data_IF_994221259269
#
_entry.id   IF_994221259269
#
_cell.length_a   1.000
_cell.length_b   1.000
_cell.length_c   1.000
_cell.angle_alpha   90.00
_cell.angle_beta   90.00
_cell.angle_gamma   90.00
#
_symmetry.space_group_name_H-M   'P 1'
#
loop_
_entity.id
_entity.type
_entity.pdbx_description
1 polymer ?
#
# COMPACT_ATOMS: atom_id res chain seq x y z
N UNK A 1 43.97 -35.96 34.09
CA UNK A 1 42.34 -36.27 33.48
C UNK A 1 41.72 -35.10 33.62
N UNK A 2 41.43 -34.13 32.88
CA UNK A 2 40.53 -32.82 32.40
C UNK A 2 38.99 -33.26 31.94
N UNK A 3 38.29 -32.60 32.34
CA UNK A 3 37.14 -32.85 31.88
C UNK A 3 36.76 -31.86 30.82
N UNK A 4 36.35 -32.36 29.93
CA UNK A 4 35.67 -31.14 28.86
C UNK A 4 34.85 -30.34 28.83
N UNK A 5 35.14 -29.27 28.68
CA UNK A 5 34.17 -27.84 29.06
C UNK A 5 33.44 -28.23 27.84
N UNK A 6 32.13 -28.89 27.62
CA UNK A 6 31.09 -28.57 26.32
C UNK A 6 30.53 -27.30 26.74
N UNK A 7 30.69 -27.17 25.01
CA UNK A 7 30.12 -25.14 25.12
C UNK A 7 29.05 -25.15 24.29
N UNK A 8 27.83 -25.02 24.93
CA UNK A 8 26.31 -24.74 24.04
C UNK A 8 26.44 -24.37 23.22
N UNK A 9 26.18 -25.34 22.25
CA UNK A 9 25.89 -24.93 20.69
C UNK A 9 24.45 -24.50 20.50
N UNK A 10 24.57 -23.03 20.87
CA UNK A 10 22.21 -22.75 20.52
C UNK A 10 23.49 -20.82 19.53
N UNK A 11 23.43 -21.12 18.26
CA UNK A 11 23.98 -19.75 17.77
C UNK A 11 23.53 -19.85 16.36
N UNK A 12 22.32 -20.83 15.81
CA UNK A 12 21.97 -21.27 14.58
C UNK A 12 20.54 -21.18 14.38
N UNK A 13 19.84 -20.98 15.06
CA UNK A 13 18.39 -20.48 14.59
C UNK A 13 17.99 -19.49 14.39
N UNK A 14 18.30 -18.46 14.55
CA UNK A 14 17.78 -17.07 14.27
C UNK A 14 18.49 -16.22 13.17
N UNK A 15 18.63 -17.18 12.19
CA UNK A 15 18.81 -16.32 11.27
C UNK A 15 17.90 -16.53 9.88
N UNK A 16 17.36 -17.67 9.79
CA UNK A 16 16.20 -18.43 8.91
C UNK A 16 15.11 -17.70 8.63
N UNK A 17 14.79 -17.06 9.85
CA UNK A 17 13.45 -16.07 10.41
C UNK A 17 13.28 -14.50 9.21
N UNK A 18 14.50 -14.70 9.72
CA UNK A 18 14.77 -13.03 9.02
C UNK A 18 15.09 -13.16 7.53
N UNK A 19 14.52 -13.90 6.49
CA UNK A 19 15.21 -13.74 5.16
C UNK A 19 13.77 -13.41 4.58
N UNK A 20 12.40 -14.78 5.75
CA UNK A 20 11.20 -14.65 4.85
C UNK A 20 10.05 -13.31 4.91
N UNK A 21 9.80 -12.30 6.25
CA UNK A 21 9.54 -11.49 6.67
C UNK A 21 9.60 -10.24 5.66
N UNK A 22 11.24 -9.81 5.03
CA UNK A 22 11.05 -8.90 3.70
C UNK A 22 10.33 -9.07 2.82
N UNK A 23 9.84 -10.58 1.86
CA UNK A 23 9.15 -10.47 1.01
C UNK A 23 7.90 -9.86 0.93
N UNK A 24 7.36 -10.00 1.87
CA UNK A 24 5.67 -9.56 1.59
C UNK A 24 5.59 -8.11 1.92
N UNK A 25 6.38 -7.33 2.17
CA UNK A 25 6.39 -6.08 2.07
C UNK A 25 6.05 -4.82 0.64
N UNK A 26 7.05 -5.22 -0.10
CA UNK A 26 7.11 -4.70 -1.43
C UNK A 26 6.10 -3.91 -2.95
N UNK A 27 4.86 -5.12 -2.42
CA UNK A 27 4.01 -5.05 -3.68
C UNK A 27 2.55 -4.35 -3.34
N UNK A 28 2.18 -3.63 -2.14
CA UNK A 28 0.90 -3.22 -1.77
C UNK A 28 0.81 -1.16 -1.59
N UNK A 29 2.04 -0.81 -1.86
CA UNK A 29 2.33 0.58 -1.82
C UNK A 29 1.49 1.10 -2.78
N UNK A 30 1.44 2.98 -2.92
CA UNK A 30 0.77 3.82 -3.66
C UNK A 30 1.69 3.59 -4.42
N UNK A 31 2.87 3.74 -4.66
CA UNK A 31 3.42 3.19 -6.15
C UNK A 31 3.18 1.81 -6.97
N UNK A 32 2.79 0.91 -6.15
CA UNK A 32 2.24 0.00 -6.69
C UNK A 32 1.01 -0.50 -7.49
N UNK A 33 0.01 0.55 -6.46
CA UNK A 33 -1.43 1.06 -6.81
C UNK A 33 -1.34 1.83 -8.44
N UNK A 34 -0.38 2.64 -8.58
CA UNK A 34 -0.09 3.50 -9.92
C UNK A 34 0.64 3.06 -10.51
N UNK A 35 1.50 1.97 -10.20
CA UNK A 35 1.74 1.04 -11.39
C UNK A 35 1.12 0.09 -12.16
N UNK A 36 0.27 -0.39 -11.29
CA UNK A 36 -0.95 -1.54 -11.76
C UNK A 36 -2.21 -0.45 -12.38
N UNK A 37 -2.52 0.31 -12.04
CA UNK A 37 -3.37 1.17 -12.73
C UNK A 37 -2.82 1.62 -14.23
N UNK A 38 -1.43 2.12 -14.45
CA UNK A 38 -0.97 2.82 -15.40
C UNK A 38 -0.77 1.39 -16.64
N UNK A 39 -0.49 0.15 -16.03
CA UNK A 39 -0.51 -0.52 -16.83
C UNK A 39 -1.64 -1.58 -17.20
N UNK A 40 -2.67 -1.47 -16.33
CA UNK A 40 -4.19 -2.04 -16.91
C UNK A 40 -4.82 -0.67 -18.38
N UNK A 41 -4.29 0.87 -17.93
CA UNK A 41 -4.81 1.96 -18.49
C UNK A 41 -4.23 2.21 -19.92
N UNK A 42 -2.91 1.72 -20.10
CA UNK A 42 -2.01 2.18 -21.30
C UNK A 42 -1.14 1.09 -21.45
N UNK A 43 -0.61 0.03 -20.46
CA UNK A 43 0.58 -0.17 -20.47
C UNK A 43 1.93 0.29 -20.00
N UNK A 44 1.32 1.19 -19.17
CA UNK A 44 2.63 2.34 -19.22
C UNK A 44 3.06 2.84 -20.28
N UNK A 45 2.60 2.91 -21.00
CA UNK A 45 2.72 3.80 -22.48
C UNK A 45 2.13 5.37 -21.56
N UNK A 46 3.38 6.39 -21.56
CA UNK A 46 2.92 8.03 -21.20
C UNK A 46 2.42 8.53 -22.57
N UNK A 47 2.65 8.23 -23.72
CA UNK A 47 2.20 9.23 -24.51
C UNK A 47 0.71 8.25 -25.36
N UNK A 48 0.34 7.17 -24.63
CA UNK A 48 -1.25 6.68 -25.17
C UNK A 48 -2.31 7.64 -25.25
N UNK A 49 -2.93 7.88 -26.60
CA UNK A 49 -4.32 8.27 -26.48
C UNK A 49 -5.31 6.82 -26.75
N UNK A 50 -6.12 6.84 -26.58
CA UNK A 50 -7.69 6.24 -26.44
C UNK A 50 -7.99 6.58 -28.15
N UNK A 51 -8.15 5.87 -29.01
CA UNK A 51 -8.47 6.50 -30.55
C UNK A 51 -10.04 6.68 -30.54
N UNK A 52 -11.12 6.35 -29.21
CA UNK A 52 -12.60 6.35 -29.52
C UNK A 52 -13.31 7.40 -28.37
N UNK A 53 -12.29 7.06 -27.22
CA UNK A 53 -12.64 7.73 -25.71
C UNK A 53 -11.77 9.63 -25.80
N UNK A 54 -10.62 9.48 -26.51
CA UNK A 54 -9.50 10.15 -26.45
C UNK A 54 -9.25 10.53 -24.85
N UNK A 55 -9.33 9.28 -24.18
CA UNK A 55 -8.38 9.23 -22.81
C UNK A 55 -6.64 9.29 -23.19
N UNK A 56 -6.28 9.96 -22.18
CA UNK A 56 -4.66 10.33 -22.29
C UNK A 56 -3.53 9.82 -21.22
N UNK A 57 -2.37 9.68 -21.83
CA UNK A 57 -1.07 9.36 -20.95
C UNK A 57 -1.45 8.00 -20.36
N UNK A 58 -0.58 7.69 -19.19
CA UNK A 58 -0.24 6.56 -18.20
C UNK A 58 -1.61 6.16 -17.50
N UNK A 59 -2.45 6.80 -17.27
CA UNK A 59 -3.76 6.62 -16.52
C UNK A 59 -5.10 7.34 -17.18
N UNK A 60 -5.02 7.03 -18.27
CA UNK A 60 -6.04 7.38 -19.38
C UNK A 60 -6.90 8.49 -19.06
N UNK A 61 -6.30 9.62 -18.45
CA UNK A 61 -6.89 10.68 -17.87
C UNK A 61 -8.18 11.31 -19.33
N UNK A 62 -9.62 12.30 -18.63
CA UNK A 62 -9.75 12.58 -19.68
C UNK A 62 -9.93 14.30 -19.01
N UNK A 63 -10.36 14.81 -20.29
CA UNK A 63 -10.39 16.54 -19.59
C UNK A 63 -11.18 16.73 -17.87
N UNK A 64 -12.38 16.34 -17.85
CA UNK A 64 -12.77 16.20 -16.06
C UNK A 64 -12.17 16.00 -15.42
N UNK A 65 -10.93 14.64 -15.61
CA UNK A 65 -10.63 14.68 -14.82
C UNK A 65 -9.08 15.86 -14.35
N UNK A 66 -8.80 16.12 -15.69
CA UNK A 66 -7.61 16.96 -15.60
C UNK A 66 -7.82 18.37 -14.94
N UNK A 67 -9.54 19.27 -15.02
CA UNK A 67 -9.75 19.79 -14.75
C UNK A 67 -10.22 19.56 -13.10
N UNK A 68 -10.48 18.29 -12.23
CA UNK A 68 -10.41 18.48 -11.13
C UNK A 68 -9.07 17.67 -10.33
N UNK A 69 -8.03 17.75 -11.29
CA UNK A 69 -6.40 17.62 -11.05
C UNK A 69 -5.88 19.41 -11.22
N UNK A 70 -6.80 20.40 -11.96
CA UNK A 70 -6.30 21.18 -12.04
C UNK A 70 -5.35 21.84 -13.41
N UNK A 71 -4.89 21.33 -13.53
CA UNK A 71 -3.89 20.99 -14.76
C UNK A 71 -4.50 21.20 -16.58
N UNK A 72 -5.99 22.04 -16.33
CA UNK A 72 -6.78 21.95 -17.46
C UNK A 72 -8.31 22.96 -17.22
N UNK A 73 -7.86 23.96 -18.13
CA UNK A 73 -8.74 25.00 -16.92
C UNK A 73 -10.58 24.24 -17.84
N UNK A 74 -10.99 23.92 -18.92
CA UNK A 74 -12.07 23.40 -18.87
C UNK A 74 -12.29 23.74 -20.61
N UNK A 75 -13.27 23.59 -21.36
CA UNK A 75 -13.85 24.82 -22.89
C UNK A 75 -15.08 24.69 -22.44
N UNK A 76 -15.95 23.83 -21.08
CA UNK A 76 -17.19 23.84 -21.29
C UNK A 76 -18.27 22.83 -21.97
N UNK A 77 -17.21 22.18 -21.97
CA UNK A 77 -18.27 21.24 -22.65
C UNK A 77 -17.77 19.66 -21.45
N UNK A 78 -18.18 18.53 -22.33
CA UNK A 78 -17.55 17.20 -21.41
C UNK A 78 -17.59 16.21 -22.23
N UNK A 79 -16.56 16.82 -23.37
CA UNK A 79 -15.73 15.88 -24.25
C UNK A 79 -13.95 15.58 -23.91
N UNK A 80 -13.56 14.92 -24.73
CA UNK A 80 -12.27 15.01 -24.73
C UNK A 80 -11.50 15.36 -25.91
N UNK A 81 -11.83 16.46 -26.02
CA UNK A 81 -11.31 17.16 -27.27
C UNK A 81 -9.73 18.00 -27.46
N UNK A 82 -9.51 18.37 -26.23
CA UNK A 82 -8.61 19.04 -25.20
C UNK A 82 -8.28 20.49 -26.35
N UNK A 83 -9.38 20.79 -26.87
CA UNK A 83 -10.11 21.95 -27.27
C UNK A 83 -9.70 23.95 -26.43
N UNK A 84 -9.57 23.35 -24.86
CA UNK A 84 -9.50 24.32 -24.06
C UNK A 84 -8.51 24.69 -23.65
N UNK A 85 -7.90 25.49 -22.33
CA UNK A 85 -7.06 25.67 -21.80
C UNK A 85 -5.90 24.67 -20.88
N UNK A 86 -4.60 24.31 -20.61
CA UNK A 86 -4.32 24.09 -19.86
C UNK A 86 -3.50 25.41 -18.93
N UNK A 87 -3.27 25.28 -17.73
CA UNK A 87 -3.28 25.88 -16.36
C UNK A 87 -1.54 26.31 -16.57
N UNK A 88 -0.59 25.63 -17.18
CA UNK A 88 0.26 25.48 -16.57
C UNK A 88 0.46 24.96 -15.58
N UNK A 89 0.16 24.04 -14.48
CA UNK A 89 0.20 23.72 -13.69
C UNK A 89 1.34 22.32 -14.11
N UNK A 90 2.00 22.20 -13.02
CA UNK A 90 3.38 21.05 -12.81
C UNK A 90 3.97 21.13 -14.04
N UNK A 91 4.18 22.66 -15.25
CA UNK A 91 4.61 22.76 -16.07
C UNK A 91 3.92 22.32 -17.57
N UNK A 92 3.00 21.92 -17.44
CA UNK A 92 1.85 21.93 -18.71
C UNK A 92 1.34 22.53 -18.86
N UNK A 93 2.07 23.35 -19.94
CA UNK A 93 1.00 24.09 -20.98
C UNK A 93 0.46 23.86 -22.15
N UNK A 94 0.23 22.60 -22.61
CA UNK A 94 -0.31 21.74 -23.74
C UNK A 94 -0.88 20.29 -23.38
N UNK A 95 -1.35 19.14 -24.42
CA UNK A 95 -1.28 18.07 -24.14
C UNK A 95 -0.40 17.37 -24.51
N UNK A 96 0.44 18.10 -25.76
CA UNK A 96 1.80 17.70 -25.81
C UNK A 96 2.83 17.42 -24.41
N UNK A 97 2.41 18.40 -23.55
CA UNK A 97 3.83 18.97 -22.67
C UNK A 97 3.24 16.95 -22.18
N UNK A 98 1.64 17.18 -21.64
CA UNK A 98 1.44 16.43 -20.49
C UNK A 98 1.96 14.77 -20.95
N UNK A 99 1.55 14.54 -22.17
CA UNK A 99 1.93 13.79 -22.82
C UNK A 99 3.71 13.37 -22.58
N UNK A 100 4.57 13.81 -23.15
CA UNK A 100 5.79 14.27 -22.66
C UNK A 100 6.04 13.60 -21.26
N UNK A 101 5.33 14.12 -19.95
CA UNK A 101 5.75 14.18 -18.88
C UNK A 101 5.27 13.51 -18.20
N UNK A 102 5.71 12.25 -17.61
CA UNK A 102 5.07 11.19 -17.10
C UNK A 102 5.33 11.72 -15.40
N UNK A 103 6.16 12.53 -15.09
CA UNK A 103 5.99 12.85 -13.59
C UNK A 103 4.76 13.83 -13.50
N UNK A 104 4.32 14.78 -14.29
CA UNK A 104 3.12 15.50 -14.48
C UNK A 104 1.81 14.57 -14.41
N UNK A 105 2.05 13.56 -15.05
CA UNK A 105 1.08 12.66 -15.43
C UNK A 105 0.26 12.28 -13.87
N UNK A 106 1.52 11.39 -13.30
CA UNK A 106 1.79 11.41 -11.86
C UNK A 106 1.12 11.88 -10.87
N UNK A 107 1.94 13.33 -10.57
CA UNK A 107 1.03 14.38 -9.97
C UNK A 107 -0.44 14.65 -10.35
N UNK A 108 -0.49 15.00 -11.90
CA UNK A 108 -2.23 15.02 -12.19
C UNK A 108 -3.07 13.73 -11.65
N UNK A 109 -2.66 12.41 -11.74
CA UNK A 109 -4.04 11.05 -11.46
C UNK A 109 -3.51 11.24 -9.30
N UNK A 110 -3.03 11.18 -9.31
CA UNK A 110 -2.71 11.41 -7.28
C UNK A 110 -3.84 12.67 -6.76
N UNK A 111 -3.50 13.89 -7.20
CA UNK A 111 -4.14 15.00 -7.27
C UNK A 111 -5.94 15.09 -7.44
N UNK A 112 -6.36 13.90 -8.74
CA UNK A 112 -7.78 13.65 -8.66
C UNK A 112 -8.02 12.61 -7.82
N UNK A 113 -7.17 11.65 -7.25
CA UNK A 113 -7.95 10.27 -6.44
C UNK A 113 -7.98 10.94 -5.16
N UNK A 114 -7.16 12.05 -4.77
CA UNK A 114 -7.70 12.81 -3.05
C UNK A 114 -8.79 13.64 -3.50
N UNK A 115 -9.38 14.16 -4.64
CA UNK A 115 -10.32 15.17 -4.77
C UNK A 115 -11.36 13.96 -5.02
N UNK A 116 -11.50 12.80 -5.50
CA UNK A 116 -12.27 11.64 -5.37
C UNK A 116 -12.36 11.14 -4.26
N UNK A 117 -11.75 10.71 -3.23
CA UNK A 117 -11.76 10.37 -2.24
C UNK A 117 -12.21 11.25 -1.11
N UNK A 118 -11.70 12.66 -1.11
CA UNK A 118 -12.20 13.60 0.01
C UNK A 118 -13.39 14.63 -0.12
N UNK A 119 -13.80 14.60 -1.02
CA UNK A 119 -14.95 15.30 -2.11
C UNK A 119 -15.87 14.29 -2.13
N UNK A 120 -15.79 13.28 -2.92
CA UNK A 120 -17.17 12.72 -4.00
C UNK A 120 -17.52 11.27 -3.55
N UNK A 121 -16.43 10.49 -2.56
CA UNK A 121 -16.61 9.34 -2.09
C UNK A 121 -16.71 9.28 -0.78
N UNK A 122 -16.36 10.22 -0.27
CA UNK A 122 -16.91 10.24 1.55
C UNK A 122 -17.54 11.68 1.27
N UNK A 123 -18.36 12.37 0.62
CA UNK A 123 -19.14 13.08 0.59
C UNK A 123 -19.13 14.64 1.40
N UNK A 124 -17.98 14.54 1.31
CA UNK A 124 -17.14 16.22 2.04
C UNK A 124 -17.21 15.21 3.54
N UNK A 125 -16.90 14.61 3.61
CA UNK A 125 -16.38 13.61 4.67
C UNK A 125 -17.72 13.90 5.98
N UNK A 126 -19.26 13.52 5.09
CA UNK A 126 -20.43 13.22 5.97
C UNK A 126 -20.99 11.71 6.12
N UNK A 127 -20.11 10.66 5.71
CA UNK A 127 -20.27 9.34 5.56
C UNK A 127 -21.01 9.25 3.53
N UNK A 128 -20.80 8.02 3.91
CA UNK A 128 -21.15 7.92 1.88
C UNK A 128 -20.36 6.84 1.66
N UNK A 129 -19.20 6.41 0.38
CA UNK A 129 -18.55 5.12 0.26
C UNK A 129 -17.92 4.70 1.15
N UNK A 130 -17.49 5.39 1.94
CA UNK A 130 -16.01 5.18 2.89
C UNK A 130 -17.02 3.95 4.29
N UNK A 131 -17.91 4.47 4.27
CA UNK A 131 -18.71 3.51 5.40
C UNK A 131 -19.07 1.89 4.71
N UNK A 132 -19.11 1.79 3.28
CA UNK A 132 -18.86 0.65 3.34
C UNK A 132 -17.62 -0.29 3.03
N UNK A 133 -16.47 0.57 3.65
CA UNK A 133 -15.42 0.09 3.52
C UNK A 133 -15.27 -1.05 4.64
N UNK A 134 -14.56 -2.50 4.66
CA UNK A 134 -14.94 -4.02 5.06
C UNK A 134 -16.02 -4.46 5.21
N UNK A 135 -17.39 -4.09 4.13
CA UNK A 135 -18.02 -4.35 4.33
C UNK A 135 -17.96 -5.83 2.80
N UNK A 136 -18.79 -6.73 2.68
CA UNK A 136 -18.50 -7.35 1.30
C UNK A 136 -20.06 -7.37 0.63
N UNK A 137 -20.25 -6.93 -0.43
CA UNK A 137 -21.16 -6.63 -1.17
C UNK A 137 -20.72 -7.65 -2.57
N UNK A 138 -21.95 -8.17 -3.07
CA UNK A 138 -21.99 -9.35 -4.04
C UNK A 138 -20.98 -10.50 -3.99
N UNK A 139 -19.96 -10.80 -2.69
CA UNK A 139 -18.84 -11.60 -2.90
C UNK A 139 -17.65 -10.93 -3.24
N UNK A 140 -17.42 -9.08 -2.77
CA UNK A 140 -16.79 -8.20 -2.87
C UNK A 140 -16.43 -7.90 -1.66
N UNK A 141 -15.30 -8.07 -0.86
CA UNK A 141 -15.15 -7.07 -0.38
C UNK A 141 -14.25 -5.45 -0.64
N UNK A 142 -15.17 -4.65 -0.13
CA UNK A 142 -15.48 -2.91 -0.24
C UNK A 142 -13.93 -2.86 0.51
N UNK A 143 -13.31 -1.74 -0.61
CA UNK A 143 -11.98 -0.91 -0.15
C UNK A 143 -10.87 0.34 -0.53
N UNK A 144 -11.01 0.96 -0.17
CA UNK A 144 -10.21 2.58 -0.29
C UNK A 144 -10.02 2.50 -1.73
N UNK A 145 -8.80 1.63 -2.04
CA UNK A 145 -8.20 1.68 -3.33
C UNK A 145 -8.79 1.33 -4.45
N UNK A 146 -9.80 0.37 -3.88
CA UNK A 146 -11.01 -0.19 -4.93
C UNK A 146 -11.83 0.34 -5.46
N UNK A 147 -12.37 1.10 -4.18
CA UNK A 147 -13.66 2.54 -4.44
C UNK A 147 -12.82 3.50 -5.28
N UNK A 148 -11.56 3.97 -4.84
CA UNK A 148 -11.21 5.03 -5.87
C UNK A 148 -10.52 4.60 -7.49
N UNK A 149 -10.02 2.81 -7.71
CA UNK A 149 -9.84 2.55 -8.75
C UNK A 149 -11.38 2.81 -9.62
N UNK A 150 -12.54 2.11 -9.06
CA UNK A 150 -14.13 1.90 -9.68
C UNK A 150 -14.35 3.07 -9.80
N UNK A 151 -14.29 4.61 -9.30
CA UNK A 151 -14.26 5.63 -9.68
C UNK A 151 -13.72 6.52 -10.85
N UNK A 152 -12.26 5.86 -10.72
CA UNK A 152 -11.68 6.46 -11.84
C UNK A 152 -12.06 5.90 -13.21
N UNK A 153 -12.37 4.43 -13.35
CA UNK A 153 -13.45 4.01 -14.73
C UNK A 153 -14.65 4.36 -15.06
N UNK A 154 -15.27 4.19 -13.60
CA UNK A 154 -16.82 4.28 -14.86
C UNK A 154 -17.57 5.64 -13.73
N UNK A 155 -16.99 6.87 -12.83
CA UNK A 155 -17.05 7.55 -12.02
C UNK A 155 -17.94 7.05 -10.87
N UNK A 156 -17.28 8.18 -9.91
CA UNK A 156 -17.82 8.29 -8.36
C UNK A 156 -19.09 8.12 -8.10
N UNK A 157 -20.37 8.72 -9.12
CA UNK A 157 -21.75 8.65 -8.46
C UNK A 157 -21.99 7.36 -9.17
N UNK A 158 -21.62 6.78 -10.00
CA UNK A 158 -21.99 5.19 -10.37
C UNK A 158 -21.54 4.12 -9.25
N UNK A 159 -20.45 4.47 -9.13
CA UNK A 159 -20.07 3.77 -7.44
C UNK A 159 -20.76 4.08 -6.08
N UNK A 160 -21.28 5.52 -5.98
CA UNK A 160 -22.23 5.29 -4.69
C UNK A 160 -23.85 4.85 -5.23
N UNK A 161 -24.26 4.62 -6.42
CA UNK A 161 -25.35 3.95 -6.80
C UNK A 161 -25.51 2.87 -6.63
N UNK A 162 -23.82 1.69 -6.95
CA UNK A 162 -24.03 0.69 -6.94
C UNK A 162 -23.99 0.30 -5.37
N UNK A 163 -23.21 1.04 -4.89
CA UNK A 163 -23.33 0.51 -2.77
C UNK A 163 -24.67 1.01 -2.38
N UNK A 164 -25.06 1.70 -2.84
CA UNK A 164 -26.36 2.01 -2.16
C UNK A 164 -27.78 1.20 -2.52
N UNK A 165 -27.44 0.21 -4.09
CA UNK A 165 -28.28 -0.38 -4.42
C UNK A 165 -27.48 -1.83 -3.70
N UNK A 166 -26.87 -2.09 -2.98
CA UNK A 166 -26.19 -3.46 -2.47
C UNK A 166 -25.97 -4.13 -3.77
N UNK A 167 -25.28 -3.11 -4.84
CA UNK A 167 -24.73 -3.92 -6.21
C UNK A 167 -25.82 -4.61 -7.11
N UNK A 168 -26.93 -4.32 -7.35
CA UNK A 168 -28.05 -4.47 -8.08
C UNK A 168 -27.65 -4.73 -9.43
N UNK A 169 -27.05 -3.42 -9.82
CA UNK A 169 -26.53 -3.74 -11.29
C UNK A 169 -25.20 -3.16 -11.65
N UNK A 170 -24.25 -3.68 -12.44
CA UNK A 170 -23.14 -3.53 -12.32
C UNK A 170 -22.66 -2.52 -13.37
N UNK A 171 -22.28 -1.20 -13.26
CA UNK A 171 -22.08 -0.55 -14.01
C UNK A 171 -20.54 -1.23 -14.76
N UNK A 172 -20.34 -0.43 -16.48
CA UNK A 172 -18.98 -0.18 -16.93
C UNK A 172 -18.62 0.45 -17.95
N UNK A 173 -17.87 0.83 -18.13
CA UNK A 173 -16.98 1.41 -19.45
C UNK A 173 -17.34 1.38 -20.84
N UNK A 174 -16.44 2.15 -21.74
CA UNK A 174 -17.25 2.12 -23.02
C UNK A 174 -16.63 0.84 -23.66
N UNK A 175 -15.72 0.02 -22.99
CA UNK A 175 -15.01 -1.45 -23.60
C UNK A 175 -15.55 -2.63 -22.90
N UNK A 176 -16.89 -1.82 -22.10
CA UNK A 176 -17.82 -3.63 -21.52
C UNK A 176 -16.60 -4.05 -19.89
N UNK A 177 -15.51 -2.93 -19.59
CA UNK A 177 -14.83 -3.43 -18.38
C UNK A 177 -15.96 -2.86 -17.60
N UNK A 178 -16.30 -4.07 -16.48
CA UNK A 178 -16.75 -3.76 -14.98
C UNK A 178 -16.29 -2.88 -14.17
N UNK A 179 -16.95 -2.74 -13.52
CA UNK A 179 -16.42 -1.61 -12.29
C UNK A 179 -16.31 -2.99 -11.43
N UNK A 180 -16.87 -3.64 -10.85
CA UNK A 180 -16.69 -4.91 -10.02
C UNK A 180 -15.58 -5.38 -10.30
N UNK A 181 -14.37 -5.61 -12.07
CA UNK A 181 -13.62 -5.61 -11.70
C UNK A 181 -12.35 -4.58 -11.61
N UNK A 182 -12.58 -3.51 -11.26
CA UNK A 182 -11.34 -2.78 -10.32
C UNK A 182 -11.65 -2.65 -8.95
N UNK A 183 -12.97 -2.95 -8.34
CA UNK A 183 -13.11 -3.28 -7.00
C UNK A 183 -11.93 -4.08 -6.40
N UNK A 184 -11.92 -5.29 -7.41
CA UNK A 184 -11.20 -6.57 -7.16
C UNK A 184 -9.61 -6.46 -7.59
N UNK A 185 -9.65 -5.91 -8.36
CA UNK A 185 -8.24 -6.12 -9.16
C UNK A 185 -7.29 -4.71 -8.32
N UNK A 186 -7.92 -3.60 -7.98
CA UNK A 186 -7.24 -2.59 -7.11
C UNK A 186 -7.28 -2.66 -5.44
N UNK A 187 -7.83 -3.96 -5.07
CA UNK A 187 -8.57 -4.19 -3.69
C UNK A 187 -7.08 -3.81 -2.81
N UNK A 188 -6.69 -3.65 -1.64
CA UNK A 188 -5.97 -3.79 -0.65
C UNK A 188 -4.54 -2.65 -1.01
N UNK A 189 -4.67 -1.80 -1.88
CA UNK A 189 -3.48 -0.84 -1.85
C UNK A 189 -3.16 0.29 -1.06
N UNK A 190 -2.24 0.52 -0.25
CA UNK A 190 -2.01 1.79 0.38
C UNK A 190 -2.33 2.84 -0.89
N UNK A 191 -2.16 3.87 -0.35
CA UNK A 191 -2.80 4.97 -0.91
C UNK A 191 -1.91 6.55 -0.46
N UNK A 192 -1.67 6.99 -0.87
CA UNK A 192 -1.19 8.69 -0.48
C UNK A 192 -1.53 9.87 -0.58
N UNK A 193 -1.42 10.98 -0.05
CA UNK A 193 -1.79 11.97 -0.53
C UNK A 193 -0.89 12.76 -1.57
N UNK A 194 0.17 12.46 -1.09
CA UNK A 194 1.68 12.91 -1.61
C UNK A 194 2.01 12.22 -3.22
N UNK A 195 2.11 12.72 -4.24
CA UNK A 195 2.58 12.49 -5.65
C UNK A 195 4.16 11.47 -5.36
N UNK A 196 4.31 9.68 -5.84
CA UNK A 196 5.73 9.64 -5.70
C UNK A 196 6.20 9.68 -7.18
N UNK A 197 7.66 9.65 -7.08
CA UNK A 197 7.98 10.11 -8.48
C UNK A 197 7.80 9.30 -8.99
N UNK A 198 7.62 9.17 -10.92
CA UNK A 198 7.28 8.78 -11.72
C UNK A 198 8.10 7.66 -12.00
N UNK A 199 9.64 7.72 -11.37
CA UNK A 199 11.06 6.39 -11.60
C UNK A 199 10.64 5.30 -10.58
N UNK A 200 10.10 5.64 -9.33
CA UNK A 200 9.40 5.22 -8.23
C UNK A 200 8.46 4.32 -8.78
N UNK A 201 7.65 4.61 -9.68
CA UNK A 201 6.24 4.14 -10.12
C UNK A 201 6.93 3.05 -11.11
N UNK A 202 7.81 3.78 -12.57
CA UNK A 202 8.30 2.80 -13.44
C UNK A 202 8.70 0.86 -12.53
N UNK A 203 9.67 1.66 -11.21
CA UNK A 203 10.13 0.11 -10.75
C UNK A 203 9.54 -0.28 -10.08
N UNK A 204 8.29 0.20 -9.58
CA UNK A 204 7.63 -0.49 -8.71
C UNK A 204 7.28 -1.74 -9.15
N UNK A 205 6.71 -2.89 -8.55
CA UNK A 205 6.59 -4.39 -8.36
C UNK A 205 5.12 -5.11 -7.92
N UNK A 206 4.08 -4.33 -8.54
CA UNK A 206 2.51 -4.89 -7.66
C UNK A 206 2.39 -6.11 -7.56
N UNK A 207 2.07 -6.49 -6.08
CA UNK A 207 1.95 -7.78 -5.97
C UNK A 207 0.56 -7.88 -5.39
N UNK A 208 -0.15 -6.98 -4.97
CA UNK A 208 -1.50 -6.46 -4.29
C UNK A 208 -2.36 -6.71 -6.15
N UNK A 209 -3.60 -6.79 -5.35
CA UNK A 209 -4.83 -6.64 -6.76
C UNK A 209 -5.31 -7.69 -7.63
N UNK A 210 -5.65 -8.88 -6.41
CA UNK A 210 -5.46 -9.91 -7.16
C UNK A 210 -6.91 -10.99 -6.14
N UNK A 211 -8.02 -10.04 -5.65
CA UNK A 211 -8.90 -10.67 -4.94
C UNK A 211 -9.90 -11.90 -5.80
N UNK A 212 -9.48 -13.04 -5.77
CA UNK A 212 -10.32 -14.29 -6.08
C UNK A 212 -11.50 -14.68 -5.37
N UNK A 213 -12.74 -14.66 -5.54
CA UNK A 213 -13.79 -14.53 -4.76
C UNK A 213 -13.43 -15.99 -3.95
N UNK A 214 -13.07 -15.67 -2.72
CA UNK A 214 -13.23 -17.09 -1.82
C UNK A 214 -14.86 -16.27 -0.71
N UNK A 215 -15.68 -17.01 -0.58
CA UNK A 215 -16.84 -17.01 0.14
C UNK A 215 -16.08 -17.43 1.64
N UNK A 216 -16.27 -16.46 2.55
CA UNK A 216 -16.05 -16.97 3.44
C UNK A 216 -15.01 -16.16 4.54
N UNK A 217 -15.34 -15.03 5.15
CA UNK A 217 -14.86 -14.99 6.57
C UNK A 217 -12.91 -13.76 6.45
N UNK A 218 -13.29 -12.69 7.20
CA UNK A 218 -12.60 -11.73 7.81
C UNK A 218 -11.43 -11.37 6.66
N UNK A 219 -11.47 -10.52 5.60
CA UNK A 219 -9.76 -10.20 4.88
C UNK A 219 -9.76 -8.80 6.04
N UNK A 220 -8.94 -8.32 5.83
CA UNK A 220 -8.51 -6.90 6.83
C UNK A 220 -7.54 -6.03 5.85
N UNK A 221 -8.08 -4.96 5.43
CA UNK A 221 -7.55 -4.14 4.34
C UNK A 221 -6.54 -3.10 5.01
N UNK A 222 -5.57 -2.55 4.76
CA UNK A 222 -5.02 -1.32 5.27
C UNK A 222 -5.82 -0.07 4.88
N UNK A 223 -6.64 0.42 5.78
CA UNK A 223 -7.47 1.42 6.00
C UNK A 223 -6.46 2.76 6.04
N UNK A 224 -6.93 3.92 5.18
CA UNK A 224 -6.00 5.08 5.08
C UNK A 224 -7.10 6.16 5.44
N UNK A 225 -7.36 6.47 7.02
CA UNK A 225 -8.45 6.94 7.58
C UNK A 225 -8.62 8.57 6.84
N UNK A 226 -10.41 9.10 6.64
CA UNK A 226 -10.17 9.92 5.81
C UNK A 226 -9.61 11.37 6.94
N UNK A 227 -9.23 12.19 6.55
CA UNK A 227 -9.17 12.56 4.97
C UNK A 227 -7.63 11.96 4.26
N UNK A 228 -7.07 12.01 2.88
CA UNK A 228 -6.27 12.17 2.21
C UNK A 228 -5.84 13.22 2.92
N UNK A 229 -5.15 13.37 4.29
CA UNK A 229 -4.44 14.99 3.91
C UNK A 229 -2.96 15.02 3.72
N UNK A 230 -2.31 16.17 3.80
CA UNK A 230 -0.93 16.60 3.13
C UNK A 230 -0.30 16.55 4.43
N UNK A 231 0.82 15.48 5.40
CA UNK A 231 0.93 15.62 6.26
C UNK A 231 2.12 14.37 5.86
N UNK A 232 3.69 15.26 5.95
CA UNK A 232 4.18 13.84 6.13
C UNK A 232 4.67 13.04 7.30
N UNK A 233 4.44 11.78 6.69
CA UNK A 233 5.68 10.68 7.45
C UNK A 233 5.99 9.46 5.86
N UNK A 234 7.04 9.84 5.39
CA UNK A 234 7.35 8.90 4.50
C UNK A 234 8.34 7.52 5.57
N UNK A 235 7.32 6.36 5.08
CA UNK A 235 7.29 5.06 5.80
C UNK A 235 8.14 4.49 4.38
N UNK A 236 9.69 4.43 4.71
CA UNK A 236 10.13 3.67 3.75
C UNK A 236 10.75 2.04 4.05
N UNK A 237 10.42 1.14 3.57
CA UNK A 237 11.16 -0.12 3.58
C UNK A 237 9.98 -1.44 2.42
N UNK A 238 11.13 -2.29 3.08
CA UNK A 238 10.82 -3.09 1.50
C UNK A 238 10.97 -4.49 1.32
N UNK A 239 10.42 -4.84 0.40
CA UNK A 239 10.89 -6.97 -0.44
C UNK A 239 10.27 -7.77 -0.40
N UNK A 240 10.27 -8.52 -1.86
CA UNK A 240 9.23 -9.41 -2.31
C UNK A 240 10.80 -10.58 -2.82
N UNK A 241 10.73 -12.09 -3.48
CA UNK A 241 9.48 -12.59 -4.02
C UNK A 241 9.52 -13.89 -3.96
N UNK A 242 8.80 -14.97 -4.87
CA UNK A 242 9.17 -16.55 -4.99
C UNK A 242 7.67 -17.51 -4.33
N UNK A 243 8.14 -18.97 -5.58
CA UNK A 243 7.19 -19.84 -5.47
C UNK A 243 7.81 -20.98 -6.61
N UNK A 244 7.98 -22.60 -6.55
CA UNK A 244 6.57 -23.03 -6.50
C UNK A 244 6.91 -24.51 -6.00
N UNK A 245 6.05 -25.45 -6.00
CA UNK A 245 5.84 -26.88 -6.32
C UNK A 245 5.31 -27.72 -5.85
N UNK A 246 4.24 -28.71 -6.58
CA UNK A 246 3.09 -29.43 -5.98
C UNK A 246 3.14 -31.11 -5.83
N UNK A 247 2.02 -31.28 -5.42
CA UNK A 247 1.01 -32.42 -5.60
C UNK A 247 -0.36 -32.03 -5.43
N UNK A 248 -1.46 -31.81 -5.95
CA UNK A 248 -1.91 -30.35 -6.16
C UNK A 248 -2.64 -30.01 -4.92
N UNK A 249 -1.72 -29.37 -4.45
CA UNK A 249 -2.14 -27.82 -3.13
C UNK A 249 -3.19 -27.18 -3.68
N UNK A 250 -3.68 -26.93 -2.61
CA UNK A 250 -4.63 -25.79 -2.88
C UNK A 250 -3.96 -24.38 -3.74
N UNK A 251 -4.28 -24.59 -4.95
CA UNK A 251 -3.22 -23.12 -6.05
C UNK A 251 -3.99 -21.77 -5.02
N UNK A 252 -3.41 -21.61 -3.64
CA UNK A 252 -3.29 -20.44 -3.04
C UNK A 252 -2.30 -19.57 -4.21
N UNK A 253 -3.42 -18.12 -4.21
CA UNK A 253 -2.54 -17.00 -5.87
C UNK A 253 -1.90 -16.55 -4.86
N UNK A 254 -1.70 -16.40 -3.21
CA UNK A 254 -0.18 -16.06 -2.63
C UNK A 254 0.07 -16.64 -1.71
N UNK A 255 1.36 -16.62 -0.97
CA UNK A 255 2.04 -17.18 0.28
C UNK A 255 1.84 -16.77 0.95
N UNK A 256 0.43 -15.68 1.40
CA UNK A 256 -0.32 -15.29 2.06
C UNK A 256 -1.53 -16.15 2.56
N UNK A 257 -1.97 -16.29 1.10
CA UNK A 257 -2.98 -17.49 1.06
C UNK A 257 -3.25 -18.69 1.61
N UNK A 258 -2.06 -19.08 1.40
CA UNK A 258 -1.12 -20.32 1.68
C UNK A 258 -0.91 -20.62 3.76
N UNK A 259 -0.24 -19.72 3.84
CA UNK A 259 -0.37 -19.75 5.55
C UNK A 259 -1.42 -18.83 6.19
N UNK A 260 -2.54 -18.54 5.94
CA UNK A 260 -3.80 -17.81 6.40
C UNK A 260 -4.58 -19.39 6.29
N UNK A 261 -4.34 -19.98 4.92
CA UNK A 261 -4.98 -21.33 5.36
C UNK A 261 -4.94 -22.55 6.09
N UNK A 262 -3.33 -22.50 6.42
CA UNK A 262 -2.77 -23.86 6.96
C UNK A 262 -2.38 -23.36 8.60
N UNK A 263 -2.12 -21.29 9.03
CA UNK A 263 -2.48 -20.75 10.37
C UNK A 263 -3.31 -20.80 10.93
N UNK A 264 -4.51 -20.06 10.41
CA UNK A 264 -5.68 -19.74 11.00
C UNK A 264 -5.64 -17.99 11.13
N UNK A 265 -4.32 -17.52 11.14
CA UNK A 265 -3.83 -16.32 10.97
C UNK A 265 -3.57 -15.69 9.70
N UNK A 266 -3.49 -14.56 9.77
CA UNK A 266 -3.03 -13.40 8.85
C UNK A 266 -1.64 -13.56 9.41
N UNK A 267 -0.39 -13.13 8.13
CA UNK A 267 0.86 -12.81 8.12
C UNK A 267 1.17 -11.66 9.05
N UNK A 268 -0.15 -10.68 8.82
CA UNK A 268 -0.52 -9.68 9.59
C UNK A 268 -0.49 -9.68 11.06
N UNK A 269 -1.27 -10.52 11.81
CA UNK A 269 -1.40 -10.45 13.18
C UNK A 269 -0.30 -11.29 13.47
N UNK A 270 0.20 -12.36 12.61
CA UNK A 270 1.37 -13.00 12.86
C UNK A 270 2.78 -12.04 13.20
N UNK A 271 2.70 -11.25 12.35
CA UNK A 271 3.75 -10.07 12.32
C UNK A 271 3.70 -9.15 14.17
N UNK A 272 2.32 -9.00 13.91
CA UNK A 272 2.49 -7.88 15.28
C UNK A 272 2.51 -8.72 16.30
N UNK A 273 2.22 -9.72 16.15
CA UNK A 273 2.02 -10.65 17.59
C UNK A 273 4.15 -11.21 17.76
N UNK A 274 4.80 -11.82 16.93
CA UNK A 274 6.10 -10.99 16.58
C UNK A 274 7.02 -9.94 17.19
N UNK A 275 6.36 -9.34 16.46
CA UNK A 275 7.15 -7.60 16.81
C UNK A 275 6.87 -7.36 18.51
N UNK A 276 5.62 -8.20 19.01
CA UNK A 276 5.73 -7.69 19.92
C UNK A 276 6.16 -8.70 21.27
N UNK A 277 6.19 -10.02 20.61
CA UNK A 277 7.67 -10.89 21.35
C UNK A 277 9.01 -10.22 21.07
N UNK A 278 9.37 -9.86 20.21
CA UNK A 278 11.31 -9.11 19.69
C UNK A 278 11.14 -8.33 20.97
N UNK A 279 10.02 -7.00 20.47
CA UNK A 279 9.92 -6.03 21.97
C UNK A 279 10.22 -6.43 22.92
N UNK A 280 9.46 -7.30 23.46
CA UNK A 280 9.61 -7.91 25.18
C UNK A 280 10.45 -8.42 25.76
N UNK A 281 11.11 -9.33 24.40
CA UNK A 281 12.67 -10.02 24.25
C UNK A 281 13.65 -8.67 24.54
N UNK A 282 13.36 -7.67 23.75
CA UNK A 282 14.28 -6.37 23.93
C UNK A 282 14.23 -5.96 25.56
N UNK A 283 12.66 -5.56 25.91
CA UNK A 283 13.01 -5.11 26.96
C UNK A 283 13.83 -6.10 28.23
N UNK A 284 13.11 -7.38 28.64
CA UNK A 284 13.80 -8.12 29.18
C UNK A 284 15.17 -8.15 29.46
N UNK A 285 15.93 -8.45 27.96
CA UNK A 285 17.41 -8.21 27.81
C UNK A 285 17.88 -6.76 28.24
N UNK A 286 17.61 -5.79 28.22
CA UNK A 286 17.80 -4.49 28.67
C UNK A 286 17.66 -4.25 30.40
N UNK A 287 16.45 -5.05 30.95
CA UNK A 287 16.41 -5.15 32.41
C UNK A 287 17.22 -6.18 32.84
N UNK A 288 17.59 -7.31 32.05
CA UNK A 288 18.89 -8.16 32.61
C UNK A 288 20.52 -7.54 32.69
N UNK A 289 20.27 -7.10 31.62
CA UNK A 289 22.17 -5.96 31.13
C UNK A 289 21.94 -4.85 32.73
N UNK A 290 20.71 -4.30 32.83
CA UNK A 290 20.74 -3.18 33.55
C UNK A 290 21.07 -3.97 34.83
N UNK A 291 20.69 -4.91 35.39
CA UNK A 291 20.66 -5.51 36.76
C UNK A 291 22.08 -6.14 37.06
N UNK A 292 22.61 -6.66 35.82
CA UNK A 292 23.96 -7.51 35.85
C UNK A 292 24.84 -6.32 36.27
N UNK A 293 24.88 -5.14 35.66
CA UNK A 293 25.76 -4.15 35.82
C UNK A 293 25.75 -3.43 37.17
N UNK A 294 24.45 -2.91 37.59
CA UNK A 294 24.35 -2.81 38.74
C UNK A 294 25.07 -3.54 39.97
N UNK A 295 24.60 -4.78 39.80
CA UNK A 295 25.16 -6.37 40.41
C UNK A 295 26.47 -5.89 40.81
N UNK A 296 27.24 -5.64 39.43
CA UNK A 296 28.30 -5.60 38.98
C UNK A 296 29.60 -4.34 39.62
N UNK A 297 29.01 -3.39 40.11
CA UNK A 297 28.91 -2.56 40.35
C UNK A 297 29.04 -2.54 41.93
N UNK A 298 28.10 -3.31 42.70
CA UNK A 298 27.91 -3.19 44.14
C UNK A 298 28.89 -4.26 44.21
N UNK A 299 29.25 -5.21 43.80
CA UNK A 299 30.57 -6.04 44.27
C UNK A 299 31.96 -5.46 43.55
N UNK A 300 31.97 -4.27 43.49
CA UNK A 300 33.19 -3.72 43.32
C UNK A 300 33.64 -4.04 42.10
N UNK A 301 33.50 -4.65 41.24
CA UNK A 301 33.49 -5.39 40.55
C UNK A 301 33.96 -4.62 38.47
N UNK A 302 33.02 -3.37 39.04
CA UNK A 302 32.57 -2.18 37.45
C UNK A 302 32.51 -0.91 38.10
N UNK A 303 33.12 -0.09 37.48
CA UNK A 303 33.25 1.30 37.76
C UNK A 303 32.01 1.58 37.25
N UNK A 304 31.82 3.13 38.09
CA UNK A 304 30.10 3.84 37.57
C UNK A 304 30.09 4.62 36.23
N UNK A 305 30.94 4.32 35.77
CA UNK A 305 31.82 5.27 34.48
C UNK A 305 31.36 4.28 33.53
N UNK A 306 32.14 2.74 33.24
CA UNK A 306 31.58 1.85 32.73
C UNK A 306 30.24 1.18 32.88
N UNK A 307 29.50 1.42 33.83
CA UNK A 307 27.90 0.81 34.41
C UNK A 307 26.87 1.32 33.15
N UNK A 308 27.46 3.07 32.94
CA UNK A 308 26.97 3.60 32.70
C UNK A 308 26.98 3.45 30.98
N UNK A 309 28.21 3.25 30.58
CA UNK A 309 28.68 3.41 29.34
C UNK A 309 27.96 1.78 28.56
N UNK A 310 27.47 0.83 29.69
CA UNK A 310 27.35 -0.24 29.02
C UNK A 310 25.58 -0.24 28.91
N UNK A 311 24.63 0.36 30.10
CA UNK A 311 23.83 0.52 30.05
C UNK A 311 23.41 1.66 28.95
N UNK A 312 23.94 2.79 28.36
CA UNK A 312 23.82 3.82 27.30
C UNK A 312 23.90 3.25 25.91
N UNK A 313 25.02 2.02 25.73
CA UNK A 313 25.01 1.62 24.90
C UNK A 313 23.77 0.33 24.29
N UNK A 314 23.40 0.08 25.39
CA UNK A 314 22.23 -1.09 25.24
C UNK A 314 20.63 -0.63 25.20
N UNK A 315 20.42 0.85 25.54
CA UNK A 315 19.57 1.72 25.13
C UNK A 315 19.78 1.64 23.73
N UNK A 316 20.77 2.35 23.36
CA UNK A 316 20.85 2.56 21.90
C UNK A 316 20.70 1.91 20.67
N UNK A 317 21.06 0.57 21.07
CA UNK A 317 20.64 -0.80 20.65
C UNK A 317 19.10 -0.81 20.62
N UNK A 318 18.23 -0.74 21.77
CA UNK A 318 17.01 -1.17 22.02
C UNK A 318 16.24 0.05 21.25
N UNK A 319 17.17 1.22 20.83
CA UNK A 319 16.19 2.48 19.95
C UNK A 319 16.39 2.40 18.71
N UNK A 320 17.58 1.65 18.30
CA UNK A 320 17.68 1.47 16.52
C UNK A 320 16.51 0.58 16.16
N UNK A 321 16.91 -0.75 17.17
CA UNK A 321 15.95 -2.09 16.65
C UNK A 321 14.31 -1.58 17.13
N UNK A 322 13.68 -0.73 17.92
CA UNK A 322 12.46 0.31 17.67
C UNK A 322 12.44 1.01 16.25
N UNK A 323 13.02 1.47 16.01
CA UNK A 323 12.75 2.53 14.74
C UNK A 323 13.09 1.62 13.36
N UNK A 324 13.88 0.05 13.66
CA UNK A 324 13.69 -0.69 12.55
C UNK A 324 12.29 -1.78 12.85
N UNK A 325 11.85 -1.78 13.98
CA UNK A 325 10.23 -2.27 13.95
C UNK A 325 9.28 -1.67 13.87
N UNK A 326 9.07 -0.29 13.19
CA UNK A 326 7.84 0.93 13.28
C UNK A 326 7.62 0.62 11.51
#
# INVERSE_FOLDING_TARGET
MHPLIARPARRFLGIAALAVATVVLAGTTYTDFLKALGQRESSMDTSAVSRDTKYVGLYQMGELSLQDAGVYAGDGTKKNDYTGSFTGKYGVNSLSDFLADPEAQTQAITRYHNLVWNNYLTNGGRGGAADYIGQTINGIEITQSGLIAAAHLVGHGKVTQWLASGGATDPQDQNATKMTEYLQRFAGYGLSATAPSFAAVAAATPTGGASTIVAGNGSSYTYTAPPLVDGGSAVSGPVAPVAPVAPVAPKYGSAQQGFKAGAGYSMGQVRDFIVSLIAASLFLWLGTITLKSFGGYTAGNVAVYDMGQIIMRAVLVVLIFVVILQ
#
